data_IF_985203277597
#
_entry.id   IF_985203277597
#
_cell.length_a   1.000
_cell.length_b   1.000
_cell.length_c   1.000
_cell.angle_alpha   90.00
_cell.angle_beta   90.00
_cell.angle_gamma   90.00
#
_symmetry.space_group_name_H-M   'P 1'
#
loop_
_entity.id
_entity.type
_entity.pdbx_description
1 polymer ?
#
# COMPACT_ATOMS: atom_id res chain seq x y z
N UNK A 1 17.46 -34.01 42.38
CA UNK A 1 17.54 -33.93 41.51
C UNK A 1 15.84 -33.33 41.12
N UNK A 2 15.86 -31.74 40.78
CA UNK A 2 14.50 -30.45 40.41
C UNK A 2 14.47 -31.25 38.80
N UNK A 3 13.36 -31.71 38.52
CA UNK A 3 12.84 -31.77 36.79
C UNK A 3 12.61 -30.13 36.15
N UNK A 4 13.43 -29.80 35.36
CA UNK A 4 13.19 -28.24 34.97
C UNK A 4 12.09 -28.62 33.84
N UNK A 5 10.35 -28.02 34.05
CA UNK A 5 9.67 -28.09 33.41
C UNK A 5 9.78 -27.01 32.11
N UNK A 6 10.02 -27.28 30.87
CA UNK A 6 10.14 -26.61 29.55
C UNK A 6 8.65 -26.27 29.04
N UNK A 7 8.30 -25.04 29.64
CA UNK A 7 6.85 -24.85 28.84
C UNK A 7 7.17 -24.15 27.98
N UNK A 8 7.04 -25.21 26.47
CA UNK A 8 7.00 -24.45 25.06
C UNK A 8 6.10 -23.48 24.72
N UNK A 9 6.39 -22.42 24.81
CA UNK A 9 5.81 -20.92 24.18
C UNK A 9 5.59 -20.93 22.61
N UNK A 10 4.33 -21.86 22.30
CA UNK A 10 4.28 -22.33 20.55
C UNK A 10 3.95 -20.74 20.24
N UNK A 11 4.85 -19.67 19.42
CA UNK A 11 4.80 -18.49 18.91
C UNK A 11 3.96 -19.20 17.75
N UNK A 12 2.38 -18.66 17.65
CA UNK A 12 1.74 -18.47 16.73
C UNK A 12 2.21 -17.36 15.56
N UNK A 13 2.95 -17.55 14.84
CA UNK A 13 3.18 -16.23 13.73
C UNK A 13 2.08 -16.46 13.05
N UNK A 14 0.98 -15.08 13.28
CA UNK A 14 0.08 -14.56 12.68
C UNK A 14 1.19 -13.89 11.06
N UNK A 15 0.60 -14.52 10.32
CA UNK A 15 1.24 -13.87 9.15
C UNK A 15 0.18 -13.46 8.34
N UNK A 16 0.32 -12.11 8.55
CA UNK A 16 -0.51 -11.23 7.97
C UNK A 16 -0.26 -11.21 6.86
N UNK A 17 -1.29 -11.69 6.04
CA UNK A 17 -1.48 -12.17 4.94
C UNK A 17 -1.85 -10.64 3.97
N UNK A 18 -0.99 -10.24 2.85
CA UNK A 18 -1.05 -9.33 2.06
C UNK A 18 -2.02 -9.26 1.61
N UNK A 19 -3.59 -8.85 1.45
CA UNK A 19 -4.63 -8.87 0.49
C UNK A 19 -4.78 -8.21 -0.34
N UNK A 20 -4.90 -8.86 -1.74
CA UNK A 20 -5.14 -8.05 -2.77
C UNK A 20 -5.95 -6.58 -2.89
N UNK A 21 -5.76 -5.44 -3.29
CA UNK A 21 -6.54 -4.38 -3.80
C UNK A 21 -7.57 -4.60 -4.95
N UNK A 22 -8.68 -4.71 -4.20
CA UNK A 22 -10.33 -4.75 -4.78
C UNK A 22 -9.65 -3.52 -5.66
N UNK A 23 -10.62 -4.19 -7.27
CA UNK A 23 -10.53 -2.59 -8.00
C UNK A 23 -11.42 -1.46 -7.90
N UNK A 24 -12.34 -1.50 -6.79
CA UNK A 24 -12.59 -0.16 -6.29
C UNK A 24 -11.62 0.69 -5.32
N UNK A 25 -10.64 -0.20 -4.79
CA UNK A 25 -9.19 0.62 -3.97
C UNK A 25 -8.43 1.04 -5.18
N UNK A 26 -8.47 0.04 -6.35
CA UNK A 26 -7.52 0.35 -6.93
C UNK A 26 -7.72 1.82 -7.52
N UNK A 27 -9.47 2.10 -8.46
CA UNK A 27 -9.88 3.01 -9.10
C UNK A 27 -9.82 4.55 -7.72
N UNK A 28 -9.75 4.14 -6.47
CA UNK A 28 -10.01 5.22 -5.53
C UNK A 28 -8.35 5.91 -5.08
N UNK A 29 -7.31 4.86 -5.32
CA UNK A 29 -5.95 5.26 -5.62
C UNK A 29 -5.43 5.70 -6.33
N UNK A 30 -5.96 5.50 -7.97
CA UNK A 30 -5.95 6.28 -9.17
C UNK A 30 -6.35 7.59 -8.80
N UNK A 31 -7.39 8.15 -8.32
CA UNK A 31 -7.97 9.23 -8.49
C UNK A 31 -7.34 9.84 -7.30
N UNK A 32 -6.93 9.56 -6.20
CA UNK A 32 -5.94 10.31 -5.28
C UNK A 32 -4.82 10.28 -6.48
N UNK A 33 -4.01 9.77 -7.32
CA UNK A 33 -2.56 10.05 -7.71
C UNK A 33 -2.99 10.83 -8.93
N UNK A 34 -3.80 11.32 -9.69
CA UNK A 34 -4.77 12.52 -9.95
C UNK A 34 -4.95 13.62 -9.40
N UNK A 35 -5.29 13.32 -8.33
CA UNK A 35 -5.44 14.89 -7.74
C UNK A 35 -3.82 15.38 -7.14
N UNK A 36 -3.22 14.19 -6.61
CA UNK A 36 -1.69 14.90 -6.35
C UNK A 36 -1.32 15.08 -7.61
N UNK A 37 -1.21 14.61 -9.20
CA UNK A 37 -0.87 15.83 -10.37
C UNK A 37 -2.13 17.02 -10.85
N UNK A 38 -2.88 17.18 -10.23
CA UNK A 38 -3.73 18.31 -10.26
C UNK A 38 -2.98 19.25 -9.28
N UNK A 39 -3.04 18.99 -7.94
CA UNK A 39 -2.24 19.71 -6.81
C UNK A 39 -0.72 20.46 -7.56
N UNK A 40 -0.34 19.35 -7.83
CA UNK A 40 1.37 19.75 -8.52
C UNK A 40 1.17 20.82 -9.64
N UNK A 41 0.23 20.49 -10.48
CA UNK A 41 0.05 21.80 -11.62
C UNK A 41 -0.78 22.99 -10.86
N UNK A 42 -1.77 22.96 -9.74
CA UNK A 42 -1.75 23.86 -8.51
C UNK A 42 -0.78 24.93 -7.85
N UNK A 43 0.64 24.10 -7.90
CA UNK A 43 1.80 24.83 -7.35
C UNK A 43 1.93 24.03 -6.01
N UNK A 44 1.34 23.20 -5.94
CA UNK A 44 2.09 22.17 -4.56
C UNK A 44 3.42 21.08 -4.88
N UNK A 45 4.32 21.89 -4.18
CA UNK A 45 5.74 21.68 -4.32
C UNK A 45 5.59 19.85 -3.57
N UNK A 46 6.59 19.05 -4.50
CA UNK A 46 6.98 17.65 -4.09
C UNK A 46 7.16 17.77 -2.62
N UNK A 47 8.24 18.24 -2.01
CA UNK A 47 8.22 18.72 -0.77
C UNK A 47 7.31 18.82 0.56
N UNK A 48 6.02 19.49 -0.30
CA UNK A 48 4.87 19.71 0.73
C UNK A 48 4.03 18.50 0.53
N UNK A 49 4.23 18.02 -0.79
CA UNK A 49 2.83 16.80 -0.60
C UNK A 49 3.28 15.83 -0.39
N UNK A 50 4.65 15.21 -0.72
CA UNK A 50 4.74 14.37 -0.16
C UNK A 50 5.63 14.32 1.50
N UNK A 51 5.77 15.41 2.00
CA UNK A 51 5.49 15.98 3.68
C UNK A 51 4.45 15.17 4.16
N UNK A 52 3.36 15.58 3.31
CA UNK A 52 1.88 15.49 4.05
C UNK A 52 1.41 13.93 4.19
N UNK A 53 1.76 13.27 3.22
CA UNK A 53 1.63 12.02 2.89
C UNK A 53 2.54 11.34 3.76
N UNK A 54 3.69 11.76 4.08
CA UNK A 54 4.46 10.77 5.32
C UNK A 54 3.77 10.71 6.49
N UNK A 55 3.45 12.05 6.92
CA UNK A 55 2.38 12.67 8.26
C UNK A 55 1.50 11.34 8.28
N UNK A 56 0.70 11.73 7.22
CA UNK A 56 -0.41 10.97 7.32
C UNK A 56 -0.83 9.45 7.02
N UNK A 57 0.36 8.82 6.50
CA UNK A 57 1.04 7.56 6.23
C UNK A 57 1.32 6.98 8.05
N UNK A 58 1.91 7.60 8.53
CA UNK A 58 2.63 7.64 10.13
C UNK A 58 1.58 7.88 10.62
N UNK A 59 0.46 8.54 10.66
CA UNK A 59 -0.65 8.82 11.66
C UNK A 59 -1.61 7.44 11.56
N UNK A 60 -1.88 7.48 10.32
CA UNK A 60 -2.78 5.85 10.01
C UNK A 60 -2.18 4.48 10.16
N UNK A 61 -1.00 4.12 10.62
CA UNK A 61 -0.37 3.34 11.39
C UNK A 61 -0.93 3.23 12.29
N UNK A 62 -1.65 3.84 13.01
CA UNK A 62 -2.24 3.38 14.66
C UNK A 62 -3.53 2.70 14.83
N UNK A 63 -4.00 3.02 12.90
CA UNK A 63 -5.37 2.03 13.24
C UNK A 63 -4.92 0.28 12.85
N UNK A 64 -5.68 -0.58 12.94
CA UNK A 64 -6.02 -2.04 12.69
C UNK A 64 -5.47 -1.60 10.90
N UNK A 65 -5.01 -2.70 10.59
CA UNK A 65 -5.11 -2.58 8.59
C UNK A 65 -5.93 -2.79 8.12
N UNK A 66 -6.92 -3.82 8.26
CA UNK A 66 -8.70 -3.87 7.90
C UNK A 66 -8.72 -2.02 7.75
N UNK A 67 -8.59 -1.28 8.76
CA UNK A 67 -9.26 0.00 8.68
C UNK A 67 -8.68 0.74 8.36
N UNK A 68 -7.59 0.97 7.54
CA UNK A 68 -6.57 1.58 6.72
C UNK A 68 -7.04 1.89 5.14
N UNK A 69 -7.34 2.32 4.69
CA UNK A 69 -7.38 2.80 2.99
C UNK A 69 -5.83 2.50 2.89
N UNK A 70 -6.17 1.61 1.68
CA UNK A 70 -5.46 1.39 0.50
C UNK A 70 -3.58 0.50 1.09
N UNK A 71 -3.27 1.40 2.56
CA UNK A 71 -1.97 1.08 3.15
C UNK A 71 -1.94 0.46 4.26
N UNK A 72 -2.38 -1.16 3.57
CA UNK A 72 -2.53 -2.32 4.85
C UNK A 72 -0.94 -2.71 5.05
N UNK A 73 -0.22 -2.23 4.76
CA UNK A 73 1.29 -2.96 4.59
C UNK A 73 2.33 -1.96 4.44
N UNK A 74 3.48 -2.35 5.00
CA UNK A 74 4.22 -1.40 4.11
C UNK A 74 4.65 -1.70 2.80
N UNK A 75 4.29 -3.01 1.97
CA UNK A 75 4.64 -2.93 0.69
C UNK A 75 3.70 -1.70 -0.24
N UNK A 76 2.31 -1.64 0.71
CA UNK A 76 1.51 -0.91 -0.07
C UNK A 76 1.91 0.46 0.13
N UNK A 77 2.32 1.06 1.28
CA UNK A 77 3.31 2.28 1.52
C UNK A 77 4.19 2.31 0.23
N UNK A 78 4.93 1.68 0.10
CA UNK A 78 6.08 1.62 -0.23
C UNK A 78 5.57 1.87 -2.14
N UNK A 79 4.41 1.07 -2.29
CA UNK A 79 3.89 1.09 -4.01
C UNK A 79 3.17 2.77 -4.11
N UNK A 80 2.63 3.39 -3.01
CA UNK A 80 1.73 4.66 -3.21
C UNK A 80 2.79 5.64 -3.07
N UNK A 81 3.86 5.36 -2.50
CA UNK A 81 4.55 6.79 -2.30
C UNK A 81 5.63 6.51 -3.55
N UNK A 82 5.93 5.50 -4.32
CA UNK A 82 6.53 5.73 -5.16
C UNK A 82 5.43 6.20 -6.75
N UNK A 83 4.49 5.84 -6.65
CA UNK A 83 3.62 6.87 -7.27
C UNK A 83 3.40 7.92 -7.25
N UNK A 84 3.39 8.55 -6.03
CA UNK A 84 3.58 9.73 -5.79
C UNK A 84 4.58 10.35 -5.86
N UNK A 85 5.79 10.05 -5.70
CA UNK A 85 6.99 10.63 -6.05
C UNK A 85 7.31 11.05 -7.81
N UNK A 86 6.66 9.57 -8.41
CA UNK A 86 6.27 9.75 -10.37
C UNK A 86 5.48 10.90 -10.50
N UNK A 87 4.63 11.37 -9.54
CA UNK A 87 4.27 12.37 -9.82
C UNK A 87 4.84 13.93 -10.17
N UNK A 88 5.78 13.78 -9.13
CA UNK A 88 6.74 14.86 -9.19
C UNK A 88 7.96 15.04 -10.13
N UNK A 89 8.48 13.88 -9.58
CA UNK A 89 9.56 13.39 -10.86
C UNK A 89 9.59 13.60 -11.95
N UNK A 90 8.74 12.74 -12.58
CA UNK A 90 8.25 12.94 -14.11
C UNK A 90 6.41 13.50 -14.17
N UNK A 91 6.78 14.70 -14.31
CA UNK A 91 6.19 15.38 -14.72
C UNK A 91 4.73 15.40 -16.13
N UNK A 92 3.37 14.81 -15.99
CA UNK A 92 3.01 14.75 -16.94
C UNK A 92 1.36 14.82 -16.55
N UNK A 93 0.75 14.80 -17.67
CA UNK A 93 -0.96 14.96 -17.24
C UNK A 93 -1.57 13.58 -16.25
N UNK A 94 -2.40 14.68 -15.71
CA UNK A 94 -3.12 13.73 -14.50
C UNK A 94 -3.30 12.94 -15.08
N UNK A 95 -4.68 12.60 -15.62
CA UNK A 95 -4.88 10.63 -16.30
C UNK A 95 -4.28 10.30 -16.80
N UNK A 96 -2.64 10.56 -17.47
CA UNK A 96 -1.75 9.58 -17.33
C UNK A 96 -0.96 8.96 -16.46
N UNK A 97 -1.01 10.08 -14.54
CA UNK A 97 -0.34 9.84 -13.96
C UNK A 97 -1.80 8.50 -12.96
N UNK A 98 -3.11 8.61 -13.63
CA UNK A 98 -4.15 7.83 -13.18
C UNK A 98 -3.92 6.61 -13.92
N UNK A 99 -4.22 6.55 -14.96
CA UNK A 99 -4.54 5.49 -15.50
C UNK A 99 -2.90 4.34 -15.72
N UNK A 100 -1.79 5.22 -15.36
CA UNK A 100 -0.24 4.39 -14.87
C UNK A 100 -0.84 3.80 -13.94
N UNK A 101 -1.24 4.16 -12.60
CA UNK A 101 -1.98 3.62 -11.00
C UNK A 101 -2.63 3.00 -11.51
N UNK A 102 -3.73 2.75 -12.22
CA UNK A 102 -4.75 1.96 -12.11
C UNK A 102 -3.98 0.58 -12.71
N UNK A 103 -3.21 0.51 -13.80
CA UNK A 103 -2.75 -0.47 -14.66
C UNK A 103 -1.49 -1.39 -13.68
N UNK A 104 -0.74 -0.73 -12.86
CA UNK A 104 -0.15 -1.00 -12.09
C UNK A 104 -0.56 -1.83 -10.73
N UNK A 105 -1.61 -1.09 -10.08
CA UNK A 105 -2.53 -1.59 -8.91
C UNK A 105 -3.30 -2.78 -9.31
N UNK A 106 -3.79 -2.98 -10.70
CA UNK A 106 -4.51 -3.92 -11.02
C UNK A 106 -3.36 -5.11 -10.82
N UNK A 107 -2.41 -5.03 -11.50
CA UNK A 107 -0.98 -6.17 -11.46
C UNK A 107 -0.71 -6.73 -10.56
N UNK A 108 -0.76 -5.70 -9.36
CA UNK A 108 -0.40 -6.02 -8.08
C UNK A 108 -1.27 -6.73 -7.31
N UNK A 109 -2.23 -6.51 -7.38
CA UNK A 109 -3.43 -7.04 -6.81
C UNK A 109 -3.78 -8.90 -7.62
N UNK A 110 -3.38 -8.93 -8.83
CA UNK A 110 -3.38 -9.93 -9.29
C UNK A 110 -2.07 -10.66 -8.85
N UNK A 111 -1.45 -10.06 -8.65
CA UNK A 111 0.16 -11.15 -8.41
C UNK A 111 -0.09 -11.67 -6.88
N UNK A 112 -0.80 -10.57 -5.73
CA UNK A 112 -1.16 -10.99 -4.46
C UNK A 112 -1.83 -11.64 -4.64
N UNK A 113 -3.09 -12.13 -4.96
CA UNK A 113 -4.09 -13.14 -4.91
C UNK A 113 -3.78 -14.85 -5.73
N UNK A 114 -2.83 -14.63 -6.19
CA UNK A 114 -2.44 -15.88 -7.30
C UNK A 114 -1.04 -16.36 -6.04
N UNK A 115 -0.32 -15.55 -5.19
CA UNK A 115 0.35 -16.14 -4.12
C UNK A 115 -0.36 -16.71 -3.10
N UNK A 116 -1.08 -15.87 -2.70
CA UNK A 116 -2.23 -16.19 -1.82
C UNK A 116 -3.12 -17.80 -2.01
N UNK A 117 -3.59 -17.53 -3.22
CA UNK A 117 -3.64 -19.05 -3.52
C UNK A 117 -2.76 -20.32 -3.98
N UNK A 118 -1.27 -19.89 -4.42
CA UNK A 118 -0.54 -20.53 -4.45
C UNK A 118 -0.21 -21.63 -2.74
N UNK A 119 -0.34 -20.71 -1.69
CA UNK A 119 0.09 -20.54 -0.49
C UNK A 119 -1.03 -21.32 0.12
N UNK A 120 -2.22 -21.95 -0.34
CA UNK A 120 -3.30 -22.06 0.10
C UNK A 120 -3.32 -23.91 -0.33
N UNK A 121 -2.78 -23.71 -1.83
CA UNK A 121 -2.71 -24.95 -2.24
C UNK A 121 -1.61 -26.14 -1.91
N UNK A 122 -0.90 -25.44 -1.00
CA UNK A 122 0.63 -26.40 -0.88
C UNK A 122 0.46 -26.59 0.46
N UNK A 123 -0.73 -26.40 1.73
CA UNK A 123 -1.25 -26.69 2.74
C UNK A 123 -2.20 -27.43 2.65
#
# INVERSE_FOLDING_TARGET
MHRALAVAIAVWTMSAAAQPHSAGECREGGDFIRNAALARDFGATREFFVGRLEDDLAAIRAFPAELRWFVRDAADEDFLRAEVFAVFDDPAASERHRDGFLERCARRADRVARRDHHVRGAN
#
